data_IF_664795589628
#
_entry.id   IF_664795589628
#
_cell.length_a   1.000
_cell.length_b   1.000
_cell.length_c   1.000
_cell.angle_alpha   90.00
_cell.angle_beta   90.00
_cell.angle_gamma   90.00
#
_symmetry.space_group_name_H-M   'P 1'
#
loop_
_entity.id
_entity.type
_entity.pdbx_description
1 polymer ?
#
# COMPACT_ATOMS: atom_id res chain seq x y z
N UNK A 1 16.82 11.63 1.55
CA UNK A 1 15.69 12.36 2.27
C UNK A 1 14.94 13.25 1.46
N UNK A 2 13.28 13.58 1.67
CA UNK A 2 12.87 14.74 1.64
C UNK A 2 12.27 15.79 2.47
N UNK A 3 12.76 16.93 2.18
CA UNK A 3 12.33 17.80 2.95
C UNK A 3 11.20 19.16 2.06
N UNK A 4 10.65 19.81 2.97
CA UNK A 4 9.77 20.69 2.59
C UNK A 4 9.90 22.05 3.54
N UNK A 5 10.29 22.63 2.84
CA UNK A 5 10.56 24.67 3.01
C UNK A 5 9.42 25.32 2.94
N UNK A 6 9.27 26.39 3.62
CA UNK A 6 8.38 27.31 3.25
C UNK A 6 8.64 28.09 2.77
N UNK A 7 7.72 28.52 2.14
CA UNK A 7 7.94 29.78 1.05
C UNK A 7 6.96 30.29 0.37
N UNK A 8 6.28 31.80 1.00
CA UNK A 8 4.99 31.99 0.83
C UNK A 8 3.53 31.63 1.37
N UNK A 9 3.03 31.31 0.59
CA UNK A 9 1.43 30.47 1.22
C UNK A 9 1.56 29.01 0.47
N UNK A 10 2.70 28.47 0.09
CA UNK A 10 3.30 27.03 -0.10
C UNK A 10 4.63 26.57 0.57
N UNK A 11 5.15 25.35 0.29
CA UNK A 11 6.10 24.68 0.25
C UNK A 11 6.85 24.14 -0.97
N UNK A 12 8.23 24.43 -0.77
CA UNK A 12 9.08 23.79 -1.77
C UNK A 12 9.86 22.76 -1.04
N UNK A 13 9.50 21.31 -1.80
CA UNK A 13 10.38 19.90 -2.11
C UNK A 13 11.58 19.89 -2.52
N UNK A 14 12.37 19.34 -1.66
CA UNK A 14 13.69 18.79 -2.33
C UNK A 14 14.40 17.68 -1.87
N UNK A 15 14.66 16.77 -2.68
CA UNK A 15 14.91 15.45 -2.25
C UNK A 15 14.97 14.48 -2.95
N UNK A 16 14.40 12.79 -2.32
CA UNK A 16 14.00 11.78 -3.33
C UNK A 16 13.37 11.37 -2.48
N UNK A 17 12.38 10.18 -2.85
CA UNK A 17 11.96 8.70 -2.59
C UNK A 17 12.05 7.14 -3.14
N UNK A 18 11.92 6.50 -2.67
CA UNK A 18 12.69 5.21 -3.58
C UNK A 18 11.31 4.29 -3.30
N UNK A 19 11.48 3.08 -4.45
CA UNK A 19 9.78 2.05 -3.80
C UNK A 19 9.06 2.37 -4.04
N UNK A 20 8.61 3.56 -4.70
CA UNK A 20 7.17 4.10 -4.97
C UNK A 20 6.66 3.84 -6.32
N UNK A 21 6.47 2.39 -5.95
CA UNK A 21 5.24 1.63 -6.90
C UNK A 21 3.87 2.61 -7.75
N UNK A 22 3.97 2.43 -8.58
CA UNK A 22 3.03 2.83 -9.34
C UNK A 22 2.83 4.33 -9.73
N UNK A 23 4.49 5.01 -9.13
CA UNK A 23 4.74 6.61 -9.64
C UNK A 23 4.57 6.73 -11.28
N UNK A 24 4.78 5.86 -12.12
CA UNK A 24 5.17 6.31 -13.70
C UNK A 24 3.77 5.74 -14.60
N UNK A 25 2.43 5.90 -13.61
CA UNK A 25 1.25 6.16 -14.04
C UNK A 25 0.16 6.96 -13.30
N UNK A 26 0.89 6.90 -11.62
CA UNK A 26 -0.25 7.85 -11.08
C UNK A 26 -0.50 8.99 -11.57
N UNK A 27 -1.44 9.76 -11.25
CA UNK A 27 -1.68 10.95 -11.64
C UNK A 27 -1.62 12.31 -9.95
N UNK A 28 -1.26 11.21 -8.77
CA UNK A 28 -0.97 11.88 -7.41
C UNK A 28 -0.52 11.16 -6.67
N UNK A 29 0.68 11.69 -5.70
CA UNK A 29 1.48 11.67 -4.97
C UNK A 29 1.23 11.86 -3.37
N UNK A 30 0.26 10.75 -3.05
CA UNK A 30 0.40 11.27 -1.43
C UNK A 30 1.87 11.00 -0.96
N UNK A 31 2.74 12.26 -0.20
CA UNK A 31 3.95 11.71 -0.08
C UNK A 31 4.46 12.61 1.37
N UNK A 32 5.04 11.57 2.34
CA UNK A 32 5.42 12.53 3.81
C UNK A 32 6.95 13.40 3.19
N UNK A 33 7.16 14.63 3.92
CA UNK A 33 8.01 15.25 3.75
C UNK A 33 8.78 15.89 5.26
N UNK A 34 9.92 16.07 5.41
CA UNK A 34 10.41 16.88 6.39
C UNK A 34 10.01 18.20 6.53
N UNK A 35 9.04 18.83 7.48
CA UNK A 35 8.80 20.26 7.81
C UNK A 35 9.38 20.67 8.69
N UNK A 36 10.15 19.91 9.65
CA UNK A 36 10.77 20.57 11.15
C UNK A 36 11.83 19.78 10.92
N UNK A 37 13.07 20.05 10.28
CA UNK A 37 14.75 19.09 10.83
C UNK A 37 15.04 19.24 12.49
N UNK A 38 14.37 20.40 13.20
CA UNK A 38 14.89 20.28 14.54
C UNK A 38 14.12 19.23 15.27
N UNK A 39 13.02 18.89 14.98
CA UNK A 39 11.98 17.69 15.61
C UNK A 39 12.52 16.61 15.58
N UNK A 40 12.15 15.50 16.95
CA UNK A 40 12.46 14.08 16.91
C UNK A 40 11.65 13.68 15.67
N UNK A 41 12.61 12.08 15.13
CA UNK A 41 12.21 11.49 14.38
C UNK A 41 10.95 11.35 13.37
N UNK A 42 10.15 11.30 14.21
CA UNK A 42 8.51 10.80 14.10
C UNK A 42 7.81 12.35 13.84
N UNK A 43 8.67 13.33 14.46
CA UNK A 43 7.93 14.39 14.59
C UNK A 43 8.28 15.51 13.34
N UNK A 44 7.53 16.21 13.25
CA UNK A 44 8.05 17.13 12.08
C UNK A 44 8.17 16.94 10.85
N UNK A 45 7.56 15.73 10.71
CA UNK A 45 7.17 15.19 8.79
C UNK A 45 5.94 15.48 8.95
N UNK A 46 5.18 16.43 7.54
CA UNK A 46 3.92 16.20 7.25
C UNK A 46 3.66 15.94 5.91
N UNK A 47 2.53 15.93 5.63
CA UNK A 47 1.86 15.15 4.42
C UNK A 47 1.43 16.19 3.40
N UNK A 48 1.81 15.89 2.06
CA UNK A 48 1.37 16.90 1.06
C UNK A 48 0.36 15.42 -0.24
N UNK A 49 -0.60 16.42 -1.09
CA UNK A 49 -0.74 15.60 -2.67
C UNK A 49 0.09 16.77 -3.30
N UNK A 50 0.43 16.14 -4.11
CA UNK A 50 1.70 16.19 -4.98
C UNK A 50 1.21 15.82 -6.60
N UNK A 51 1.25 16.69 -7.61
CA UNK A 51 0.69 15.82 -9.09
C UNK A 51 1.89 15.59 -9.81
N UNK A 52 1.75 14.62 -9.90
CA UNK A 52 3.07 13.71 -10.41
C UNK A 52 3.40 14.21 -12.23
N UNK A 53 3.09 14.76 -12.94
CA UNK A 53 3.18 15.93 -13.56
C UNK A 53 3.64 17.12 -13.58
N UNK A 54 4.18 17.35 -12.51
CA UNK A 54 5.05 18.73 -11.77
C UNK A 54 6.49 18.32 -12.50
N UNK A 55 6.91 19.81 -12.98
CA UNK A 55 7.80 19.39 -14.24
C UNK A 55 8.93 19.43 -13.22
N UNK A 56 8.93 19.54 -11.94
CA UNK A 56 10.30 19.55 -10.68
C UNK A 56 10.21 17.87 -10.66
N UNK A 57 9.42 17.27 -11.04
CA UNK A 57 9.38 15.53 -10.92
C UNK A 57 10.32 15.24 -11.86
N UNK A 58 11.24 13.83 -11.43
CA UNK A 58 11.50 12.84 -11.85
C UNK A 58 11.87 11.57 -11.53
N UNK A 59 11.05 11.12 -12.49
CA UNK A 59 10.43 9.40 -11.85
C UNK A 59 11.65 8.68 -12.68
N UNK A 60 12.67 7.85 -12.04
CA UNK A 60 13.50 6.90 -12.27
C UNK A 60 12.92 5.17 -12.23
N UNK A 61 13.18 4.42 -13.50
CA UNK A 61 12.79 2.83 -12.98
C UNK A 61 13.38 2.34 -12.11
N UNK A 62 13.11 1.34 -11.50
CA UNK A 62 14.49 0.46 -10.78
C UNK A 62 13.46 -1.05 -10.47
N UNK A 63 14.19 -1.86 -10.85
CA UNK A 63 13.72 -3.08 -11.20
C UNK A 63 14.05 -4.08 -9.79
N UNK A 64 13.40 -5.11 -9.13
CA UNK A 64 13.55 -5.59 -8.10
C UNK A 64 13.98 -6.63 -8.99
N UNK A 65 14.64 -7.87 -7.51
CA UNK A 65 15.38 -9.04 -7.96
C UNK A 65 14.01 -10.26 -8.65
N UNK A 66 13.08 -10.07 -8.56
CA UNK A 66 11.92 -10.56 -9.22
C UNK A 66 11.01 -9.67 -10.36
N UNK A 67 12.06 -8.74 -11.03
CA UNK A 67 11.86 -8.03 -12.39
C UNK A 67 10.24 -7.28 -12.09
N UNK A 68 9.99 -6.97 -10.73
CA UNK A 68 8.70 -6.16 -10.79
C UNK A 68 9.67 -4.58 -10.78
N UNK A 69 8.51 -3.96 -11.38
CA UNK A 69 9.19 -2.16 -11.64
C UNK A 69 8.50 -1.84 -10.28
N UNK A 70 9.94 -1.10 -9.73
CA UNK A 70 9.33 0.01 -9.05
C UNK A 70 9.91 1.32 -9.25
N UNK A 71 9.94 2.53 -8.46
CA UNK A 71 10.35 3.87 -9.12
C UNK A 71 11.26 4.43 -7.35
N UNK A 72 12.07 5.20 -8.64
CA UNK A 72 13.09 6.59 -7.36
C UNK A 72 11.83 7.85 -8.17
N UNK A 73 11.82 8.62 -6.94
CA UNK A 73 11.35 9.73 -7.51
C UNK A 73 11.85 11.04 -7.06
N UNK A 74 12.59 11.55 -7.58
CA UNK A 74 13.45 12.82 -7.51
C UNK A 74 12.20 14.12 -7.74
N UNK A 75 12.98 14.78 -6.58
CA UNK A 75 12.00 16.39 -6.25
C UNK A 75 13.07 17.55 -6.54
N UNK A 76 13.01 18.33 -7.16
CA UNK A 76 13.87 19.45 -7.88
C UNK A 76 12.69 20.66 -7.41
N UNK A 77 13.10 21.50 -6.49
CA UNK A 77 12.16 22.74 -6.12
C UNK A 77 10.58 22.41 -6.53
N UNK A 78 10.23 21.58 -6.39
CA UNK A 78 8.46 21.03 -6.25
C UNK A 78 7.82 22.16 -5.67
N UNK A 79 7.46 22.77 -6.14
CA UNK A 79 6.42 23.83 -4.67
C UNK A 79 4.77 23.37 -4.75
N UNK A 80 4.43 23.14 -3.73
CA UNK A 80 3.10 22.65 -3.70
C UNK A 80 2.48 23.77 -2.47
N UNK A 81 1.14 24.27 -2.95
CA UNK A 81 0.26 25.43 -1.95
C UNK A 81 -0.15 24.58 -0.43
N UNK A 82 -0.80 25.38 0.48
CA UNK A 82 -0.29 25.25 1.87
C UNK A 82 -1.88 24.21 1.80
N UNK A 83 -3.54 24.57 0.87
CA UNK A 83 -4.13 23.83 0.85
C UNK A 83 -3.95 21.92 0.31
N UNK A 84 -2.72 21.72 -0.70
CA UNK A 84 -2.41 20.33 -0.46
C UNK A 84 -1.43 19.61 0.70
N UNK A 85 -1.61 20.52 1.88
CA UNK A 85 -1.28 19.84 3.16
C UNK A 85 -2.09 18.74 3.23
N UNK A 86 -1.80 17.73 3.52
CA UNK A 86 -3.30 16.25 4.25
C UNK A 86 -2.62 17.28 6.09
N UNK A 87 -3.82 17.17 6.66
CA UNK A 87 -3.93 17.13 8.19
C UNK A 87 -2.91 18.33 8.92
N UNK A 88 -2.44 18.35 9.66
CA UNK A 88 -2.23 19.27 10.66
C UNK A 88 -0.22 19.23 10.18
N UNK A 89 0.69 20.34 10.27
CA UNK A 89 1.85 20.14 10.11
C UNK A 89 2.52 19.36 11.36
N UNK A 90 3.29 18.67 10.81
CA UNK A 90 4.05 17.89 11.85
C UNK A 90 3.71 16.53 12.29
N UNK A 91 2.71 16.43 11.95
CA UNK A 91 2.17 14.91 12.33
C UNK A 91 1.47 13.65 11.03
N UNK A 92 2.43 14.40 10.12
CA UNK A 92 2.28 13.28 8.50
C UNK A 92 2.70 12.09 9.12
N UNK A 93 3.26 11.79 10.02
CA UNK A 93 4.16 10.48 10.59
C UNK A 93 2.34 9.51 11.34
N UNK A 94 1.76 10.33 12.04
CA UNK A 94 0.50 9.32 12.83
C UNK A 94 -0.15 9.24 11.74
N UNK A 95 -0.23 9.93 10.31
CA UNK A 95 -1.66 9.77 9.30
C UNK A 95 -0.94 8.59 8.39
N UNK A 96 0.08 8.61 8.35
CA UNK A 96 1.04 7.72 7.44
C UNK A 96 0.93 6.09 8.49
N UNK A 97 1.16 6.40 9.88
CA UNK A 97 0.96 4.93 10.39
C UNK A 97 -0.74 4.40 10.53
N UNK A 98 -1.57 5.59 10.60
CA UNK A 98 -3.42 4.76 10.76
C UNK A 98 -3.19 4.66 9.27
N UNK A 99 -3.07 5.14 8.12
CA UNK A 99 -3.33 4.56 6.44
C UNK A 99 -2.47 3.39 6.14
N UNK A 100 -1.44 2.87 6.69
CA UNK A 100 -0.77 1.51 6.90
C UNK A 100 -1.30 0.88 7.44
N UNK A 101 -1.83 0.89 8.53
CA UNK A 101 -2.71 -0.02 9.53
C UNK A 101 -4.49 -0.23 8.86
N UNK A 102 -4.71 0.87 8.13
CA UNK A 102 -6.09 0.05 7.00
C UNK A 102 -5.28 -0.40 5.77
N UNK A 103 -4.46 0.05 5.63
CA UNK A 103 -3.83 -0.57 3.80
C UNK A 103 -3.57 -2.54 4.23
N UNK A 104 -3.50 -2.70 5.46
CA UNK A 104 -2.81 -4.20 5.85
C UNK A 104 -4.36 -4.71 6.24
N UNK A 105 -5.28 -4.10 5.94
CA UNK A 105 -6.32 -4.83 6.38
C UNK A 105 -7.24 -4.98 5.38
N UNK A 106 -7.24 -3.85 3.54
CA UNK A 106 -7.63 -3.63 2.86
C UNK A 106 -6.70 -4.85 1.47
N UNK A 107 -5.19 -4.35 1.40
CA UNK A 107 -4.88 -5.29 0.40
C UNK A 107 -4.80 -6.48 0.63
N UNK A 108 -4.55 -7.04 1.83
CA UNK A 108 -4.10 -8.52 2.05
C UNK A 108 -5.53 -9.07 2.49
N UNK A 109 -6.49 -8.76 1.72
CA UNK A 109 -8.16 -9.36 2.72
C UNK A 109 -8.36 -10.51 1.53
N UNK A 110 -9.50 -11.63 2.22
CA UNK A 110 -10.17 -12.34 2.10
C UNK A 110 -10.18 -12.14 -0.21
N UNK A 111 -10.62 -11.01 -0.19
CA UNK A 111 -11.65 -11.26 -1.46
C UNK A 111 -10.19 -11.47 -2.65
N UNK A 112 -9.13 -11.19 -2.86
CA UNK A 112 -8.23 -11.57 -3.84
C UNK A 112 -7.95 -13.01 -3.35
N UNK A 113 -8.14 -13.34 -2.36
CA UNK A 113 -7.51 -14.91 -1.85
C UNK A 113 -8.57 -15.95 -2.67
N UNK A 114 -9.62 -15.08 -2.50
CA UNK A 114 -11.34 -16.02 -2.39
C UNK A 114 -10.77 -16.22 -4.11
N UNK A 115 -10.73 -15.27 -5.05
CA UNK A 115 -10.52 -14.98 -6.19
C UNK A 115 -9.65 -16.17 -7.02
N UNK A 116 -8.19 -16.60 -6.52
CA UNK A 116 -7.22 -17.34 -6.97
C UNK A 116 -7.83 -18.92 -6.45
N UNK A 117 -8.52 -19.24 -5.38
CA UNK A 117 -9.14 -20.15 -5.11
C UNK A 117 -10.29 -20.38 -5.53
N UNK A 118 -11.43 -20.12 -5.89
CA UNK A 118 -12.35 -19.88 -7.27
C UNK A 118 -11.53 -20.84 -8.50
N UNK A 119 -10.58 -19.77 -8.87
CA UNK A 119 -9.73 -20.35 -10.15
C UNK A 119 -8.89 -21.93 -10.32
N UNK A 120 -8.72 -21.76 -8.85
CA UNK A 120 -7.80 -23.40 -8.90
C UNK A 120 -9.00 -24.09 -8.78
N UNK A 121 -10.54 -23.84 -8.00
CA UNK A 121 -11.15 -25.07 -8.06
C UNK A 121 -11.81 -25.11 -9.83
N UNK A 122 -11.65 -24.40 -10.25
CA UNK A 122 -12.29 -24.72 -11.45
C UNK A 122 -11.60 -24.97 -13.34
N UNK A 123 -9.88 -25.05 -12.58
CA UNK A 123 -9.03 -25.37 -13.13
C UNK A 123 -8.99 -27.18 -12.72
N UNK A 124 -9.49 -27.67 -11.34
CA UNK A 124 -9.15 -28.97 -10.60
C UNK A 124 -10.41 -29.56 -11.50
N UNK A 125 -11.54 -29.07 -11.98
CA UNK A 125 -12.91 -29.55 -12.29
C UNK A 125 -12.79 -29.82 -13.63
N UNK A 126 -11.97 -28.84 -14.39
CA UNK A 126 -11.83 -28.94 -15.86
C UNK A 126 -10.53 -29.95 -16.31
N UNK A 127 -9.81 -29.96 -15.44
CA UNK A 127 -8.65 -30.77 -15.75
C UNK A 127 -8.33 -32.21 -15.66
N UNK A 128 -7.99 -33.13 -16.68
CA UNK A 128 -7.58 -34.38 -16.98
C UNK A 128 -6.13 -34.62 -16.65
N UNK A 129 -5.40 -35.54 -16.22
CA UNK A 129 -4.12 -36.02 -15.97
C UNK A 129 -3.95 -36.81 -16.23
N UNK A 130 -3.42 -37.83 -16.92
CA UNK A 130 -3.39 -39.06 -17.22
C UNK A 130 -4.31 -39.86 -17.05
N UNK A 131 -5.36 -39.35 -17.89
CA UNK A 131 -6.73 -39.94 -17.97
C UNK A 131 -7.69 -40.21 -16.74
N UNK A 132 -7.29 -39.36 -15.89
CA UNK A 132 -8.07 -39.09 -14.49
C UNK A 132 -8.41 -37.97 -14.55
N UNK A 133 -9.67 -37.47 -14.09
CA UNK A 133 -9.99 -35.99 -13.62
C UNK A 133 -9.38 -35.53 -11.84
N UNK A 134 -8.77 -34.11 -12.29
CA UNK A 134 -8.19 -34.28 -11.56
C UNK A 134 -9.10 -33.85 -10.15
N UNK A 135 -10.19 -33.25 -10.19
CA UNK A 135 -11.44 -33.79 -8.91
C UNK A 135 -11.62 -34.78 -8.29
N UNK A 136 -10.88 -36.01 -9.18
CA UNK A 136 -11.49 -37.13 -8.24
C UNK A 136 -10.35 -37.53 -7.56
N UNK A 137 -8.81 -37.33 -7.22
CA UNK A 137 -7.51 -37.20 -6.76
C UNK A 137 -7.82 -36.66 -5.40
N UNK A 138 -8.22 -37.70 -4.57
CA UNK A 138 -8.38 -37.37 -2.83
C UNK A 138 -6.64 -36.41 -2.74
N UNK A 139 -5.37 -36.38 -2.92
CA UNK A 139 -4.63 -35.34 -2.26
C UNK A 139 -5.07 -34.15 -2.76
N UNK A 140 -5.48 -33.73 -3.90
CA UNK A 140 -6.01 -32.70 -4.76
C UNK A 140 -7.09 -32.02 -3.77
N UNK A 141 -8.34 -33.01 -3.63
CA UNK A 141 -9.64 -32.43 -3.23
C UNK A 141 -8.78 -32.23 -1.50
N UNK A 142 -8.41 -33.01 -1.10
CA UNK A 142 -7.96 -32.23 0.54
C UNK A 142 -7.05 -31.27 0.40
N UNK A 143 -6.26 -30.81 -0.81
CA UNK A 143 -5.45 -29.71 -0.62
C UNK A 143 -6.35 -28.62 -0.38
N UNK A 144 -7.62 -28.47 -2.07
CA UNK A 144 -8.69 -27.75 -2.01
C UNK A 144 -9.13 -27.44 -0.71
N UNK A 145 -9.92 -28.60 0.03
CA UNK A 145 -10.67 -28.19 1.11
C UNK A 145 -9.97 -27.09 2.60
N UNK A 146 -8.76 -27.66 2.08
CA UNK A 146 -7.75 -27.50 3.11
C UNK A 146 -7.71 -25.54 2.88
N UNK A 147 -7.49 -25.36 1.59
CA UNK A 147 -7.22 -23.91 1.29
C UNK A 147 -8.56 -22.95 1.10
N UNK A 148 -9.73 -23.74 0.86
CA UNK A 148 -11.08 -23.49 1.21
C UNK A 148 -11.46 -22.64 2.58
N UNK A 149 -10.99 -23.77 3.66
CA UNK A 149 -10.76 -23.26 4.98
C UNK A 149 -10.23 -22.52 5.53
N UNK A 150 -8.76 -22.57 5.07
CA UNK A 150 -7.80 -20.90 5.73
C UNK A 150 -8.62 -19.56 5.02
N UNK A 151 -9.02 -19.61 3.29
CA UNK A 151 -9.60 -18.70 2.96
C UNK A 151 -10.93 -18.07 3.87
N UNK A 152 -11.70 -19.09 4.44
CA UNK A 152 -12.86 -18.74 5.24
C UNK A 152 -12.27 -18.35 6.46
N UNK A 153 -11.30 -18.44 7.28
CA UNK A 153 -10.60 -18.07 8.47
C UNK A 153 -9.86 -16.40 8.03
N UNK A 154 -9.59 -16.42 6.74
CA UNK A 154 -9.00 -15.35 6.82
C UNK A 154 -10.15 -14.33 6.58
N UNK A 155 -11.10 -14.60 5.66
CA UNK A 155 -12.69 -13.58 5.91
C UNK A 155 -13.33 -13.30 7.24
N UNK A 156 -13.06 -14.74 8.00
CA UNK A 156 -14.06 -14.06 9.90
C UNK A 156 -12.89 -13.14 10.30
N UNK A 157 -11.03 -13.62 9.99
CA UNK A 157 -10.38 -12.37 11.03
C UNK A 157 -10.73 -10.90 10.03
N UNK A 158 -10.85 -10.66 8.82
CA UNK A 158 -11.24 -9.83 8.25
C UNK A 158 -12.30 -9.01 8.84
N UNK A 159 -13.59 -9.34 9.08
CA UNK A 159 -14.61 -8.99 9.76
C UNK A 159 -14.49 -8.82 11.38
N UNK A 160 -13.58 -9.79 11.89
CA UNK A 160 -13.55 -9.10 13.25
C UNK A 160 -12.78 -8.04 13.25
N UNK A 161 -11.53 -7.62 12.80
CA UNK A 161 -10.91 -6.99 13.12
C UNK A 161 -11.45 -5.66 12.25
N UNK A 162 -12.10 -5.41 11.25
CA UNK A 162 -13.17 -4.53 10.86
C UNK A 162 -14.06 -4.14 11.86
N UNK A 163 -15.08 -4.87 12.28
CA UNK A 163 -15.65 -4.87 13.45
C UNK A 163 -15.05 -4.16 14.65
N UNK A 164 -13.61 -4.60 15.04
CA UNK A 164 -12.87 -4.06 16.54
C UNK A 164 -12.24 -2.83 16.01
N UNK A 165 -11.84 -2.15 14.67
CA UNK A 165 -11.55 -0.67 14.19
C UNK A 165 -12.87 -0.14 14.43
N UNK A 166 -13.44 -0.41 13.53
CA UNK A 166 -15.26 0.39 13.96
C UNK A 166 -15.58 0.64 15.39
N UNK A 167 -15.81 -0.17 16.44
CA UNK A 167 -15.86 -0.29 17.65
C UNK A 167 -14.68 0.93 18.36
N UNK A 168 -13.69 1.32 17.54
CA UNK A 168 -12.53 2.09 18.45
C UNK A 168 -12.05 1.59 19.47
N UNK A 169 -11.94 -0.11 19.03
CA UNK A 169 -10.71 -0.72 19.46
C UNK A 169 -9.32 -0.46 18.93
N UNK A 170 -8.08 -0.08 19.42
CA UNK A 170 -6.95 -0.32 19.52
C UNK A 170 -6.90 -1.34 18.47
N UNK A 171 -6.66 -1.94 17.42
CA UNK A 171 -5.93 -3.43 17.09
C UNK A 171 -4.55 -3.39 17.72
N UNK A 172 -4.23 -3.91 19.04
CA UNK A 172 -3.20 -3.94 19.28
C UNK A 172 -1.67 -4.16 18.27
N UNK A 173 -0.99 -2.96 18.29
CA UNK A 173 0.02 -3.12 18.06
C UNK A 173 1.13 -2.23 18.71
N UNK A 174 1.30 -3.03 20.33
CA UNK A 174 2.06 -2.69 20.88
C UNK A 174 3.57 -2.50 20.06
#
# INVERSE_FOLDING_TARGET
>A
RLKAERKGDGWVLNGQKVFTTSAHFADWYWVGARTDPSAPKHHGISLFLIRMDDPGLTIQPMFTMGNERTNAVFFDNVFVHDDYRVGELGKGFQYIAEALDIERFTMFTFSPIRGRVELLCNYVRDTVRDGRPLKDDPVIRQKIAQLATECEVARLLGVFVGAAYVSGGKTGTA
#
